data_IF_121102523965
#
_entry.id   IF_121102523965
#
_cell.length_a   1.000
_cell.length_b   1.000
_cell.length_c   1.000
_cell.angle_alpha   90.00
_cell.angle_beta   90.00
_cell.angle_gamma   90.00
#
_symmetry.space_group_name_H-M   'P 1'
#
loop_
_entity.id
_entity.type
_entity.pdbx_description
1 polymer ?
#
# COMPACT_ATOMS: atom_id res chain seq x y z
N UNK A 1 6.90 0.53 -1.97
CA UNK A 1 6.14 1.62 -2.21
C UNK A 1 7.00 2.56 -1.77
N UNK A 2 7.19 2.55 -0.21
CA UNK A 2 7.69 3.87 0.55
C UNK A 2 8.87 3.87 0.19
N UNK A 3 9.66 2.81 -0.04
CA UNK A 3 10.82 3.18 0.00
C UNK A 3 11.70 3.66 -1.30
N UNK A 4 10.75 2.95 -2.54
CA UNK A 4 11.74 2.76 -3.82
C UNK A 4 10.31 4.01 -5.00
N UNK A 5 9.79 4.37 -3.64
CA UNK A 5 8.43 5.44 -4.04
C UNK A 5 8.89 6.48 -4.06
N UNK A 6 7.94 7.20 -2.44
CA UNK A 6 7.81 7.91 -1.67
C UNK A 6 8.84 8.53 -1.68
N UNK A 7 10.15 8.40 -0.82
CA UNK A 7 11.81 8.32 -0.20
C UNK A 7 12.12 9.02 -1.96
N UNK A 8 11.82 8.52 -2.82
CA UNK A 8 13.05 8.69 -3.96
C UNK A 8 11.81 9.87 -4.69
N UNK A 9 11.11 10.57 -4.50
CA UNK A 9 9.82 11.89 -4.68
C UNK A 9 9.37 12.16 -3.96
N UNK A 10 10.13 12.50 -2.64
CA UNK A 10 9.67 12.95 -1.01
C UNK A 10 9.44 14.61 -2.05
N UNK A 11 8.28 15.32 -1.78
CA UNK A 11 7.76 16.68 -1.65
C UNK A 11 7.89 16.86 -3.12
N UNK A 12 7.68 15.90 -4.07
CA UNK A 12 7.52 16.07 -5.51
C UNK A 12 6.12 16.23 -5.77
N UNK A 13 5.19 16.91 -6.81
CA UNK A 13 3.41 16.42 -7.35
C UNK A 13 3.80 14.86 -7.67
N UNK A 14 4.49 14.20 -8.04
CA UNK A 14 4.21 12.48 -8.22
C UNK A 14 4.08 11.61 -6.93
N UNK A 15 4.83 12.58 -5.87
CA UNK A 15 4.64 11.61 -4.80
C UNK A 15 3.04 11.62 -3.73
N UNK A 16 2.18 10.86 -3.92
CA UNK A 16 1.16 10.44 -3.10
C UNK A 16 1.30 10.76 -1.67
N UNK A 17 2.39 10.36 -0.73
CA UNK A 17 2.52 10.01 0.74
C UNK A 17 3.18 11.24 0.88
N UNK A 18 3.47 12.51 0.28
CA UNK A 18 3.53 14.26 0.68
C UNK A 18 2.09 15.02 0.66
N UNK A 19 1.72 15.64 1.89
CA UNK A 19 0.67 16.02 1.62
C UNK A 19 1.25 17.96 0.44
N UNK A 20 -0.07 18.54 -0.07
CA UNK A 20 -0.04 19.39 -0.53
C UNK A 20 -0.45 20.73 0.53
N UNK A 21 0.41 21.88 -0.12
CA UNK A 21 0.38 23.19 0.89
C UNK A 21 -1.44 23.76 0.01
N UNK A 22 -1.65 23.65 2.12
CA UNK A 22 -3.55 23.69 2.34
C UNK A 22 -4.32 22.68 2.07
N UNK A 23 -3.67 21.43 1.84
CA UNK A 23 -4.88 19.95 1.44
C UNK A 23 -5.12 20.02 3.47
N UNK A 24 -6.09 19.37 3.58
CA UNK A 24 -6.95 18.83 4.69
C UNK A 24 -6.33 17.27 4.77
N UNK A 25 -6.31 16.99 6.06
CA UNK A 25 -5.70 15.12 6.26
C UNK A 25 -7.11 14.93 5.47
N UNK A 26 -8.42 14.71 5.50
CA UNK A 26 -9.13 14.38 4.85
C UNK A 26 -9.02 14.37 2.93
N UNK A 27 -8.65 14.90 2.42
CA UNK A 27 -8.18 15.26 1.22
C UNK A 27 -6.63 14.23 0.82
N UNK A 28 -6.28 14.38 1.92
CA UNK A 28 -4.71 13.74 1.55
C UNK A 28 -5.07 11.82 1.64
N UNK A 29 -5.82 11.80 2.63
CA UNK A 29 -5.80 10.26 3.06
C UNK A 29 -6.38 9.40 1.92
N UNK A 30 -7.23 9.62 1.62
CA UNK A 30 -7.60 8.94 -0.11
C UNK A 30 -6.66 9.04 -1.43
N UNK A 31 -5.95 10.18 -1.00
CA UNK A 31 -5.27 10.49 -2.28
C UNK A 31 -3.70 9.66 -2.06
N UNK A 32 -3.96 9.79 -0.66
CA UNK A 32 -2.24 8.79 -0.56
C UNK A 32 -2.68 7.61 -0.87
N UNK A 33 -3.50 6.93 -0.08
CA UNK A 33 -3.84 5.60 -0.12
C UNK A 33 -3.78 4.80 -1.55
N UNK A 34 -4.66 5.48 -2.37
CA UNK A 34 -4.80 5.09 -4.05
C UNK A 34 -3.49 5.16 -4.42
N UNK A 35 -2.70 6.19 -4.44
CA UNK A 35 -2.02 6.93 -4.91
C UNK A 35 -0.61 5.91 -4.89
N UNK A 36 -0.49 5.89 -3.69
CA UNK A 36 0.40 4.57 -3.00
C UNK A 36 0.25 3.75 -3.65
N UNK A 37 -0.87 2.69 -3.32
CA UNK A 37 -1.04 1.30 -4.04
C UNK A 37 -0.82 1.46 -6.00
N UNK A 38 -1.14 2.85 -6.46
CA UNK A 38 -0.76 2.67 -8.20
C UNK A 38 0.70 2.29 -8.12
N UNK A 39 1.37 3.72 -6.89
CA UNK A 39 2.79 3.34 -6.91
C UNK A 39 3.37 2.38 -7.09
N UNK A 40 3.10 1.84 -6.08
CA UNK A 40 3.57 -0.17 -5.65
C UNK A 40 2.95 -0.61 -6.83
N UNK A 41 1.94 -1.27 -7.46
CA UNK A 41 1.82 -1.80 -8.78
C UNK A 41 2.69 -1.41 -10.06
N UNK A 42 2.67 0.13 -9.96
CA UNK A 42 3.76 0.61 -11.15
C UNK A 42 5.49 0.01 -11.24
N UNK A 43 5.89 0.60 -9.67
CA UNK A 43 7.30 0.35 -9.73
C UNK A 43 7.38 -1.35 -9.82
N UNK A 44 5.97 -2.35 -8.87
CA UNK A 44 6.54 -3.74 -9.56
C UNK A 44 6.48 -4.25 -10.25
N UNK A 45 5.45 -3.95 -11.66
CA UNK A 45 5.78 -4.09 -13.11
C UNK A 45 7.12 -3.42 -13.75
N UNK A 46 7.65 -2.25 -13.25
CA UNK A 46 8.77 -1.87 -14.11
C UNK A 46 10.02 -2.43 -13.50
N UNK A 47 10.02 -3.43 -11.84
CA UNK A 47 10.59 -3.97 -11.49
C UNK A 47 10.88 -5.56 -12.41
N UNK A 48 9.68 -5.89 -12.55
CA UNK A 48 9.77 -7.14 -13.36
C UNK A 48 9.87 -7.30 -14.97
N UNK A 49 9.64 -6.12 -15.06
CA UNK A 49 10.34 -5.73 -16.82
C UNK A 49 11.60 -5.40 -16.95
N UNK A 50 12.31 -5.20 -16.20
CA UNK A 50 13.64 -4.93 -15.74
C UNK A 50 14.28 -6.68 -15.51
N UNK A 51 13.31 -7.60 -15.16
CA UNK A 51 14.27 -8.80 -15.29
C UNK A 51 14.11 -9.62 -16.28
N UNK A 52 13.72 -8.80 -17.39
CA UNK A 52 13.42 -9.70 -18.73
C UNK A 52 11.96 -10.11 -18.65
N UNK A 53 10.94 -10.09 -17.68
CA UNK A 53 9.86 -10.96 -17.63
C UNK A 53 8.55 -9.85 -17.48
N UNK A 54 7.36 -10.44 -18.23
CA UNK A 54 6.07 -9.50 -18.47
C UNK A 54 5.36 -9.36 -16.89
N UNK A 55 4.89 -8.48 -16.53
CA UNK A 55 4.09 -8.45 -15.08
C UNK A 55 3.10 -9.01 -15.32
N UNK A 56 1.79 -9.55 -16.99
CA UNK A 56 1.18 -10.26 -16.90
C UNK A 56 1.02 -11.49 -16.84
N UNK A 57 2.26 -12.38 -17.02
CA UNK A 57 2.59 -13.65 -16.96
C UNK A 57 2.73 -14.56 -15.65
N UNK A 58 1.72 -15.40 -15.82
CA UNK A 58 1.54 -16.03 -14.51
C UNK A 58 2.42 -16.94 -13.93
N UNK A 59 3.49 -17.00 -14.69
CA UNK A 59 4.49 -17.60 -13.84
C UNK A 59 5.86 -16.17 -13.35
N UNK A 60 5.21 -15.22 -13.23
CA UNK A 60 5.99 -14.02 -12.46
C UNK A 60 5.16 -13.66 -11.19
N UNK A 61 4.05 -14.16 -11.09
CA UNK A 61 3.33 -14.19 -9.83
C UNK A 61 3.88 -14.08 -8.44
N UNK A 62 4.64 -15.38 -8.50
CA UNK A 62 5.19 -15.62 -7.14
C UNK A 62 6.43 -14.97 -7.26
N UNK A 63 6.81 -14.40 -7.89
CA UNK A 63 8.18 -13.38 -7.54
C UNK A 63 7.44 -12.10 -7.55
N UNK A 64 6.09 -11.46 -7.95
CA UNK A 64 5.44 -10.28 -7.48
C UNK A 64 5.32 -9.94 -5.90
N UNK A 65 6.28 -8.87 -6.08
CA UNK A 65 6.14 -8.68 -4.34
C UNK A 65 4.92 -8.17 -3.98
N UNK A 66 3.87 -7.66 -4.65
CA UNK A 66 2.52 -6.94 -4.11
C UNK A 66 1.86 -8.33 -4.33
N UNK A 67 1.46 -8.94 -4.99
CA UNK A 67 0.90 -10.00 -5.46
C UNK A 67 0.77 -11.13 -3.98
N UNK A 68 2.35 -11.15 -3.55
CA UNK A 68 2.74 -12.23 -2.56
C UNK A 68 2.43 -11.46 -1.16
N UNK A 69 2.36 -10.42 -1.01
CA UNK A 69 1.83 -9.39 0.28
C UNK A 69 0.48 -9.24 0.13
N UNK A 70 -0.26 -9.47 -0.44
CA UNK A 70 -1.54 -9.32 -0.35
C UNK A 70 -1.85 -10.94 -0.04
N UNK A 71 -1.59 -11.84 -0.85
CA UNK A 71 -1.38 -13.27 -0.67
C UNK A 71 -1.32 -13.43 0.63
N UNK A 72 -0.33 -12.97 1.65
CA UNK A 72 0.32 -13.17 2.65
C UNK A 72 -0.76 -12.55 3.65
N UNK A 73 -1.53 -11.64 3.03
CA UNK A 73 -2.49 -11.54 4.38
C UNK A 73 -3.64 -11.75 4.39
N UNK A 74 -4.20 -12.09 2.88
CA UNK A 74 -5.29 -13.12 2.81
C UNK A 74 -5.27 -14.17 3.91
N UNK A 75 -3.96 -15.32 3.63
CA UNK A 75 -3.83 -16.42 4.27
C UNK A 75 -3.29 -16.38 5.88
N UNK A 76 -3.44 -14.85 6.05
CA UNK A 76 -2.55 -15.01 7.92
C UNK A 76 -4.15 -14.89 8.38
N UNK A 77 -4.80 -13.86 7.70
CA UNK A 77 -6.42 -13.07 8.22
C UNK A 77 -7.73 -14.72 7.61
N UNK A 78 -7.35 -15.46 6.95
CA UNK A 78 -8.17 -16.80 6.98
C UNK A 78 -7.57 -17.81 8.03
N UNK A 79 -6.42 -17.63 8.44
CA UNK A 79 -6.10 -18.83 9.43
C UNK A 79 -6.30 -18.11 10.66
N UNK A 80 -6.81 -16.98 11.43
CA UNK A 80 -7.13 -16.22 11.97
C UNK A 80 -8.72 -16.46 11.88
N UNK A 81 -9.30 -16.53 11.02
CA UNK A 81 -10.69 -16.59 11.27
C UNK A 81 -10.97 -17.89 11.26
N UNK A 82 -10.31 -19.11 10.73
CA UNK A 82 -10.75 -19.90 11.03
C UNK A 82 -10.29 -20.54 12.70
N UNK A 83 -9.30 -20.11 13.20
CA UNK A 83 -9.30 -20.26 14.51
C UNK A 83 -10.36 -19.83 15.15
N UNK A 84 -10.39 -18.58 15.35
CA UNK A 84 -11.32 -17.44 16.34
C UNK A 84 -12.67 -17.84 15.64
N UNK A 85 -13.03 -17.89 14.66
CA UNK A 85 -14.19 -17.64 13.58
C UNK A 85 -14.78 -16.42 13.53
N UNK A 86 -16.03 -16.57 12.73
CA UNK A 86 -16.03 -15.14 11.93
C UNK A 86 -16.27 -13.91 12.07
N UNK A 87 -17.40 -14.48 13.65
CA UNK A 87 -17.01 -12.71 14.44
C UNK A 87 -15.69 -12.03 14.54
N UNK A 88 -14.56 -13.00 13.72
CA UNK A 88 -13.38 -11.84 14.24
C UNK A 88 -13.12 -10.70 12.83
N UNK A 89 -13.88 -11.10 11.75
CA UNK A 89 -13.88 -10.19 10.64
C UNK A 89 -14.30 -8.91 11.18
N UNK A 90 -15.06 -8.32 11.64
CA UNK A 90 -15.40 -7.12 11.93
C UNK A 90 -13.96 -6.47 12.65
N UNK A 91 -13.41 -7.22 13.31
CA UNK A 91 -12.39 -6.58 14.23
C UNK A 91 -11.08 -6.29 13.40
N UNK A 92 -10.93 -7.42 12.41
CA UNK A 92 -9.89 -7.32 11.54
C UNK A 92 -9.64 -6.47 10.33
N UNK A 93 -11.07 -5.79 9.84
CA UNK A 93 -11.35 -4.65 8.68
C UNK A 93 -11.20 -3.58 9.89
N UNK A 94 -11.49 -3.00 11.17
CA UNK A 94 -11.32 -2.00 11.92
C UNK A 94 -9.70 -1.91 12.00
N UNK A 95 -9.20 -3.38 12.55
CA UNK A 95 -7.37 -2.77 12.45
C UNK A 95 -6.73 -2.71 11.27
N UNK A 96 -6.99 -3.00 9.97
CA UNK A 96 -6.26 -2.70 8.85
C UNK A 96 -6.56 -1.17 8.76
N UNK A 97 -8.09 -0.54 8.71
CA UNK A 97 -8.55 0.68 8.52
C UNK A 97 -7.62 1.64 9.11
N UNK A 98 -7.71 1.54 10.56
CA UNK A 98 -6.88 2.00 11.76
C UNK A 98 -5.55 1.96 11.71
N UNK A 99 -4.89 0.79 11.17
CA UNK A 99 -3.24 0.69 10.98
C UNK A 99 -3.13 1.44 9.70
N UNK A 100 -3.33 1.42 8.52
CA UNK A 100 -3.31 2.22 7.59
C UNK A 100 -3.28 3.61 8.18
N UNK A 101 -4.52 4.21 8.27
CA UNK A 101 -4.70 5.74 8.82
C UNK A 101 -3.82 5.97 10.26
N UNK A 102 -3.05 5.28 10.71
CA UNK A 102 -2.15 5.80 12.09
C UNK A 102 -0.74 6.31 10.71
N UNK A 103 -0.37 5.23 9.80
CA UNK A 103 0.52 5.16 8.67
C UNK A 103 0.27 6.47 8.22
N UNK A 104 -0.44 6.92 7.70
CA UNK A 104 -1.20 8.04 6.42
C UNK A 104 -0.84 9.29 7.36
N UNK A 105 -1.44 9.26 8.45
CA UNK A 105 -1.69 10.40 9.83
C UNK A 105 0.16 11.25 9.56
N UNK A 106 0.57 9.60 10.28
CA UNK A 106 2.42 10.30 10.33
C UNK A 106 3.16 10.57 9.08
N UNK A 107 2.42 10.42 7.84
CA UNK A 107 3.16 10.55 6.38
C UNK A 107 2.49 12.06 6.42
N UNK A 108 0.82 12.66 6.83
CA UNK A 108 0.86 13.88 6.42
C UNK A 108 1.56 14.99 7.24
N UNK A 109 1.58 14.53 8.75
CA UNK A 109 2.47 15.14 10.21
C UNK A 109 3.70 15.57 9.07
N UNK A 110 4.74 14.47 8.86
CA UNK A 110 6.21 14.70 8.57
C UNK A 110 6.04 15.48 6.96
N UNK A 111 4.91 15.45 6.39
CA UNK A 111 5.68 16.00 5.01
C UNK A 111 4.71 17.40 4.93
N UNK A 112 4.55 17.90 5.56
CA UNK A 112 4.13 19.65 5.83
C UNK A 112 2.70 19.95 5.55
N UNK A 113 2.21 18.65 6.23
CA UNK A 113 0.76 18.99 7.21
C UNK A 113 0.05 17.80 7.07
#
# INVERSE_FOLDING_TARGET
EHNRGHHVRVATPEDPASSRFGETFWEFLPRSVFGSLRSAWRLEAQRLRRQGASPWNPKTYLSNDVLNAWLMSVVLWGVLIALFGPALIPFLIIQAVFGFSLLEAVNYIEHYG
#
